data_IF_747663549367
#
_entry.id   IF_747663549367
#
_cell.length_a   1.000
_cell.length_b   1.000
_cell.length_c   1.000
_cell.angle_alpha   90.00
_cell.angle_beta   90.00
_cell.angle_gamma   90.00
#
_symmetry.space_group_name_H-M   'P 1'
#
loop_
_entity.id
_entity.type
_entity.pdbx_description
1 polymer ?
#
# COMPACT_ATOMS: atom_id res chain seq x y z
N UNK A 1 4.94 -5.60 9.52
CA UNK A 1 3.27 -4.95 9.81
C UNK A 1 2.59 -5.88 8.81
N UNK A 2 1.45 -6.28 9.31
CA UNK A 2 0.38 -6.42 8.41
C UNK A 2 -0.34 -5.60 6.92
N UNK A 3 -1.10 -6.79 6.03
CA UNK A 3 -1.96 -5.45 5.32
C UNK A 3 -2.52 -4.34 5.67
N UNK A 4 -3.40 -4.65 7.08
CA UNK A 4 -4.13 -3.95 8.05
C UNK A 4 -3.49 -2.53 8.28
N UNK A 5 -2.55 -2.90 9.31
CA UNK A 5 -1.17 -1.54 9.33
C UNK A 5 -0.44 -1.36 8.34
N UNK A 6 -0.60 -1.84 6.98
CA UNK A 6 0.09 -1.00 6.12
C UNK A 6 -1.44 -0.14 5.18
N UNK A 7 -2.37 -0.56 5.63
CA UNK A 7 -3.51 0.05 5.22
C UNK A 7 -3.80 1.64 5.84
N UNK A 8 -3.89 1.32 7.48
CA UNK A 8 -4.00 2.54 8.14
C UNK A 8 -2.61 3.63 7.73
N UNK A 9 -1.36 3.00 8.32
CA UNK A 9 -0.18 3.75 7.75
C UNK A 9 -0.19 4.81 6.53
N UNK A 10 -0.88 3.84 5.81
CA UNK A 10 -0.95 4.68 3.87
C UNK A 10 -2.64 5.10 3.26
N UNK A 11 -3.55 5.26 4.82
CA UNK A 11 -4.40 5.58 4.71
C UNK A 11 -5.41 5.17 3.09
N UNK A 12 -5.23 3.82 2.94
CA UNK A 12 -5.46 3.11 1.62
C UNK A 12 -6.45 2.00 2.02
N UNK A 13 -7.68 1.40 1.57
CA UNK A 13 -7.97 -0.03 2.14
C UNK A 13 -7.47 -1.11 2.23
N UNK A 14 -7.70 -1.96 2.63
CA UNK A 14 -6.77 -3.55 2.71
C UNK A 14 -6.77 -4.00 1.82
N UNK A 15 -8.25 -4.17 0.37
CA UNK A 15 -8.11 -4.58 -0.64
C UNK A 15 -6.72 -3.86 -1.58
N UNK A 16 -6.68 -2.49 -1.29
CA UNK A 16 -5.94 -2.03 -2.35
C UNK A 16 -4.18 -2.11 -2.03
N UNK A 17 -4.20 -2.44 -0.82
CA UNK A 17 -2.67 -2.92 -0.24
C UNK A 17 -2.33 -4.08 -0.51
N UNK A 18 -3.45 -5.22 -0.92
CA UNK A 18 -3.26 -6.70 -0.91
C UNK A 18 -3.11 -6.57 -2.73
N UNK A 19 -3.63 -5.69 -3.32
CA UNK A 19 -3.62 -5.25 -4.73
C UNK A 19 -2.07 -5.04 -5.16
N UNK A 20 -1.31 -3.92 -4.22
CA UNK A 20 -0.13 -3.05 -4.32
C UNK A 20 0.95 -4.31 -4.13
N UNK A 21 0.34 -5.30 -2.92
CA UNK A 21 1.74 -6.62 -2.75
C UNK A 21 1.68 -7.63 -3.97
N UNK A 22 0.01 -7.64 -4.56
CA UNK A 22 -0.18 -8.63 -5.63
C UNK A 22 0.76 -8.06 -6.84
N UNK A 23 0.48 -6.64 -7.02
CA UNK A 23 1.62 -6.34 -8.24
C UNK A 23 2.68 -6.14 -8.01
N UNK A 24 3.50 -6.38 -6.75
CA UNK A 24 5.30 -6.32 -6.57
C UNK A 24 5.74 -4.70 -6.54
N UNK A 25 4.34 -3.83 -6.54
CA UNK A 25 5.31 -2.76 -5.91
C UNK A 25 5.20 -2.26 -4.49
N UNK A 26 5.33 -3.41 -3.54
CA UNK A 26 5.81 -3.16 -2.22
C UNK A 26 7.18 -4.13 -2.31
N UNK A 27 8.54 -3.48 -2.40
CA UNK A 27 9.61 -4.35 -2.07
C UNK A 27 9.27 -4.97 -0.90
N UNK A 28 9.89 -6.22 -0.89
CA UNK A 28 10.14 -7.22 0.83
C UNK A 28 8.65 -7.38 0.55
N UNK A 29 7.60 -7.32 0.33
CA UNK A 29 6.04 -7.48 1.05
C UNK A 29 6.10 -9.08 0.36
N UNK A 30 5.39 -9.93 0.78
CA UNK A 30 4.98 -11.53 0.99
C UNK A 30 4.05 -11.71 1.41
N UNK A 31 3.59 -12.55 0.48
CA UNK A 31 1.99 -13.76 0.98
C UNK A 31 3.07 -14.59 2.38
N UNK A 32 2.20 -14.49 3.64
CA UNK A 32 2.33 -15.51 4.35
C UNK A 32 1.15 -16.32 4.97
N UNK A 33 1.04 -17.39 4.13
CA UNK A 33 -0.61 -18.00 4.16
C UNK A 33 -1.90 -17.06 3.69
N UNK A 34 -3.16 -16.76 4.99
CA UNK A 34 -3.84 -15.98 4.24
C UNK A 34 -3.44 -14.63 4.70
N UNK A 35 -2.25 -13.80 5.35
CA UNK A 35 -2.16 -12.72 5.44
C UNK A 35 -0.79 -11.74 4.42
N UNK A 36 -0.86 -10.88 3.91
CA UNK A 36 0.52 -9.75 3.44
C UNK A 36 1.43 -9.48 4.99
N UNK A 37 2.57 -9.81 4.75
CA UNK A 37 3.70 -9.64 5.49
C UNK A 37 4.03 -8.01 4.94
N UNK A 38 4.30 -6.91 5.04
CA UNK A 38 4.66 -5.95 4.70
C UNK A 38 5.96 -5.80 6.00
N UNK A 39 7.16 -5.24 5.28
CA UNK A 39 8.39 -4.97 5.96
C UNK A 39 7.76 -3.15 6.63
N UNK A 40 8.02 -3.11 7.62
CA UNK A 40 8.22 -1.74 8.24
C UNK A 40 8.65 -0.72 7.58
N UNK A 41 9.86 -0.54 6.73
CA UNK A 41 10.01 0.21 5.96
C UNK A 41 9.77 0.81 4.74
N UNK A 42 8.79 -0.56 4.23
CA UNK A 42 7.85 -0.46 2.96
C UNK A 42 7.30 1.17 2.98
N UNK A 43 7.83 2.09 2.23
CA UNK A 43 6.68 2.95 1.49
C UNK A 43 5.73 3.07 0.97
N UNK A 44 4.58 4.02 0.98
CA UNK A 44 3.23 3.53 0.08
C UNK A 44 3.82 4.00 -1.40
N UNK A 45 3.86 3.02 -2.53
CA UNK A 45 4.25 2.78 -3.55
C UNK A 45 3.42 4.13 -3.92
N UNK A 46 4.07 4.57 -5.15
CA UNK A 46 3.40 5.69 -6.49
C UNK A 46 2.10 4.94 -6.92
N UNK A 47 0.90 5.37 -6.27
CA UNK A 47 -0.15 4.84 -6.78
C UNK A 47 -0.61 5.73 -7.96
N UNK A 48 -0.23 5.34 -9.06
CA UNK A 48 0.04 5.76 -10.54
C UNK A 48 -1.44 5.87 -10.54
N UNK A 49 -2.70 6.06 -9.78
CA UNK A 49 -4.00 6.90 -10.25
C UNK A 49 -3.85 8.46 -9.65
N UNK A 50 -2.75 8.94 -9.46
CA UNK A 50 -2.35 10.40 -9.73
C UNK A 50 -2.88 10.94 -11.36
N UNK A 51 -4.36 10.87 -10.95
CA UNK A 51 -5.16 11.78 -11.64
C UNK A 51 -4.78 13.44 -10.99
N UNK A 52 -3.91 13.95 -11.54
CA UNK A 52 -3.90 15.73 -11.09
C UNK A 52 -5.07 16.27 -11.32
N UNK A 53 -5.14 16.24 -9.76
CA UNK A 53 -6.60 16.89 -9.04
C UNK A 53 -6.24 16.61 -7.77
N UNK A 54 -5.60 18.05 -6.70
CA UNK A 54 -6.12 19.26 -7.33
C UNK A 54 -4.75 19.87 -6.13
N UNK A 55 -4.29 21.00 -6.26
CA UNK A 55 -3.78 21.99 -5.44
C UNK A 55 -4.66 22.59 -5.16
N UNK A 56 -5.13 22.23 -3.66
CA UNK A 56 -6.11 23.33 -2.49
C UNK A 56 -5.10 23.08 -1.70
N UNK A 57 -4.58 24.20 -1.28
CA UNK A 57 -3.96 25.40 -1.57
C UNK A 57 -5.90 26.00 -1.14
N UNK A 58 -5.45 26.12 0.39
CA UNK A 58 -6.76 27.39 0.63
C UNK A 58 -6.87 26.72 2.16
#
# INVERSE_FOLDING_TARGET
MTAQQAAEKWNISDRRVRVLCKDGKIPGAFKEGKAYKIPANAMKPADGRERKNDKKST
#
